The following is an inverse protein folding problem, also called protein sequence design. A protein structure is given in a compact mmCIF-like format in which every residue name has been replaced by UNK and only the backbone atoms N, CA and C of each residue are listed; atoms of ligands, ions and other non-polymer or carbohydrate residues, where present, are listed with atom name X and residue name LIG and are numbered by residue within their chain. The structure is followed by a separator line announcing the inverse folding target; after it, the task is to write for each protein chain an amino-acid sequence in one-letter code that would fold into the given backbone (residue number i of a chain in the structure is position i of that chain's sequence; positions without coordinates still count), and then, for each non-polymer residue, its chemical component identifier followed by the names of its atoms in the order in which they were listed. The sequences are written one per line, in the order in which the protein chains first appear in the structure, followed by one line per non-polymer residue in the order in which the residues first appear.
data_IF_941361551286
#
_entry.id   IF_941361551286
#
_cell.length_a   1.000
_cell.length_b   1.000
_cell.length_c   1.000
_cell.angle_alpha   90.00
_cell.angle_beta   90.00
_cell.angle_gamma   90.00
#
_symmetry.space_group_name_H-M   'P 1'
#
loop_
_entity.id
_entity.type
_entity.pdbx_description
1 polymer ?
#
# COMPACT_ATOMS: atom_id res chain seq x y z
N UNK A 1 -12.31 -1.62 -5.30
CA UNK A 1 -10.71 -2.04 -5.58
C UNK A 1 -10.44 -3.26 -5.01
N UNK A 2 -9.10 -3.69 -5.93
CA UNK A 2 -8.87 -5.00 -5.92
C UNK A 2 -7.34 -4.63 -5.72
N UNK A 3 -6.47 -4.96 -4.29
CA UNK A 3 -5.32 -5.23 -3.35
C UNK A 3 -4.65 -6.22 -4.73
N UNK A 4 -3.83 -6.36 -5.42
CA UNK A 4 -2.71 -7.02 -6.12
C UNK A 4 -0.98 -6.84 -4.98
N UNK A 5 -1.06 -8.06 -4.19
CA UNK A 5 0.31 -8.39 -3.09
C UNK A 5 1.48 -8.90 -3.82
N UNK A 6 2.53 -8.22 -3.95
CA UNK A 6 3.84 -9.07 -4.70
C UNK A 6 4.18 -10.14 -3.63
N UNK A 7 5.15 -11.41 -3.63
CA UNK A 7 5.35 -11.52 -2.87
C UNK A 7 6.30 -11.15 -2.04
N UNK A 8 7.40 -10.46 -2.02
CA UNK A 8 7.78 -9.33 -0.77
C UNK A 8 7.20 -8.60 -0.05
N UNK A 9 5.72 -7.66 -0.54
CA UNK A 9 4.71 -7.53 0.18
C UNK A 9 4.47 -8.30 1.10
N UNK A 10 3.89 -9.51 1.30
CA UNK A 10 2.95 -10.33 1.76
C UNK A 10 3.81 -10.56 2.69
N UNK A 11 4.91 -11.06 2.59
CA UNK A 11 6.07 -11.96 3.64
C UNK A 11 6.38 -10.67 4.76
N UNK A 12 6.25 -9.00 4.09
CA UNK A 12 6.66 -8.41 5.10
C UNK A 12 5.85 -7.28 6.14
N UNK A 13 4.29 -7.57 5.07
CA UNK A 13 3.34 -6.74 5.60
C UNK A 13 2.87 -7.11 7.38
N UNK A 14 2.71 -8.51 7.32
CA UNK A 14 2.68 -8.72 8.95
C UNK A 14 3.18 -8.74 9.76
N UNK A 15 4.74 -8.41 9.46
CA UNK A 15 5.68 -7.89 10.45
C UNK A 15 5.90 -6.52 11.24
N UNK A 16 5.08 -5.38 10.09
CA UNK A 16 4.88 -4.36 10.06
C UNK A 16 3.39 -3.82 11.02
N UNK A 17 2.54 -4.27 10.17
CA UNK A 17 1.39 -4.41 10.21
C UNK A 17 0.67 -5.29 11.09
N UNK A 18 -0.19 -5.46 12.11
CA UNK A 18 -1.29 -5.86 12.53
C UNK A 18 -2.34 -6.07 11.08
N UNK A 19 -3.37 -6.95 11.04
CA UNK A 19 -4.52 -7.37 10.23
C UNK A 19 -5.37 -5.92 10.15
N UNK A 20 -5.71 -5.66 10.97
CA UNK A 20 -6.31 -4.61 11.38
C UNK A 20 -5.75 -3.25 10.80
N UNK A 21 -4.94 -2.74 10.77
CA UNK A 21 -3.89 -1.34 10.02
C UNK A 21 -4.12 -2.13 8.73
N UNK A 22 -3.39 -2.99 8.41
CA UNK A 22 -3.45 -3.42 7.10
C UNK A 22 -5.34 -2.85 6.45
N UNK A 23 -5.90 -3.77 7.12
CA UNK A 23 -7.57 -3.34 6.32
C UNK A 23 -7.92 -1.64 6.52
N UNK A 24 -7.38 -0.88 7.45
CA UNK A 24 -7.47 0.75 7.20
C UNK A 24 -6.89 0.92 6.34
N UNK A 25 -5.35 0.87 6.10
CA UNK A 25 -4.71 1.26 4.95
C UNK A 25 -5.61 0.82 3.82
N UNK A 26 -5.60 -0.39 3.80
CA UNK A 26 -6.40 -0.80 1.87
C UNK A 26 -8.27 0.23 2.21
N UNK A 27 -8.43 0.43 2.67
CA UNK A 27 -9.85 0.97 2.76
C UNK A 27 -9.17 2.68 1.92
N UNK A 28 -8.14 3.10 2.95
CA UNK A 28 -8.36 4.77 2.75
C UNK A 28 -7.42 4.37 1.50
N UNK A 29 -6.84 3.88 0.73
CA UNK A 29 -6.22 3.68 -0.47
C UNK A 29 -7.53 3.39 -1.37
N UNK A 30 -8.45 3.00 -1.02
CA UNK A 30 -9.30 2.64 -2.01
C UNK A 30 -10.01 3.84 -2.22
N UNK A 31 -10.33 4.93 -1.47
CA UNK A 31 -11.32 6.13 -1.20
C UNK A 31 -10.26 7.12 -1.60
N UNK A 32 -8.69 7.18 -1.62
CA UNK A 32 -7.63 7.83 -1.81
C UNK A 32 -6.55 7.27 -3.04
N UNK A 33 -7.11 6.59 -4.14
CA UNK A 33 -6.01 6.16 -5.18
C UNK A 33 -4.37 6.67 -5.39
N UNK A 34 -4.69 8.49 -5.30
CA UNK A 34 -3.28 9.31 -5.43
C UNK A 34 -2.92 9.41 -4.02
N UNK A 35 -2.78 8.82 -3.21
CA UNK A 35 -2.34 8.98 -1.73
C UNK A 35 -0.95 8.58 -2.27
N UNK A 36 0.41 9.05 -1.50
CA UNK A 36 1.14 8.64 -1.35
C UNK A 36 2.16 10.00 -1.91
N UNK A 37 3.77 10.15 -1.62
CA UNK A 37 4.28 11.03 -2.28
C UNK A 37 5.22 10.13 -4.06
N UNK A 38 4.71 10.54 -5.05
CA UNK A 38 4.97 10.05 -6.39
C UNK A 38 6.29 9.74 -6.42
N UNK A 39 6.75 8.43 -6.61
CA UNK A 39 8.77 8.14 -6.83
C UNK A 39 9.21 8.56 -8.12
N UNK A 40 10.04 9.32 -8.76
CA UNK A 40 10.23 9.77 -10.00
C UNK A 40 11.07 8.39 -10.57
N UNK A 41 10.87 8.54 -11.91
CA UNK A 41 11.57 7.91 -12.65
C UNK A 41 10.85 6.23 -12.29
N UNK A 42 10.19 6.01 -11.88
CA UNK A 42 9.40 4.73 -11.88
C UNK A 42 8.28 4.06 -12.61
N UNK A 43 7.43 5.16 -13.22
CA UNK A 43 6.54 5.46 -14.10
C UNK A 43 5.18 5.25 -13.19
N UNK A 44 5.40 5.85 -12.25
CA UNK A 44 3.76 6.04 -11.53
C UNK A 44 3.80 5.53 -10.00
N UNK A 45 4.64 4.92 -9.58
CA UNK A 45 5.06 4.51 -8.14
C UNK A 45 5.07 5.37 -7.37
N UNK A 46 4.01 4.97 -5.94
CA UNK A 46 3.97 6.14 -4.97
C UNK A 46 4.37 5.31 -3.32
N UNK A 47 4.61 6.11 -2.76
CA UNK A 47 5.02 5.71 -1.23
C UNK A 47 4.43 6.63 -0.49
N UNK A 48 3.72 6.04 0.51
CA UNK A 48 2.44 6.43 1.64
C UNK A 48 3.31 5.67 3.15
N UNK A 49 3.39 6.83 4.06
CA UNK A 49 3.79 6.62 5.12
C UNK A 49 2.73 5.96 6.20
#
# INVERSE_FOLDING_TARGET
MIFIETTIFTADVKTHLEDEEYRKLQHYLAEHPEAGDPIEETGGLRKIR
#
